data_IF_618280350076
#
_entry.id   IF_618280350076
#
_cell.length_a   1.000
_cell.length_b   1.000
_cell.length_c   1.000
_cell.angle_alpha   90.00
_cell.angle_beta   90.00
_cell.angle_gamma   90.00
#
_symmetry.space_group_name_H-M   'P 1'
#
loop_
_entity.id
_entity.type
_entity.pdbx_description
1 polymer ?
#
# COMPACT_ATOMS: atom_id res chain seq x y z
N UNK A 1 29.16 13.18 -8.77
CA UNK A 1 29.22 12.28 -7.22
C UNK A 1 30.41 12.72 -6.19
N UNK A 2 29.88 12.95 -5.03
CA UNK A 2 31.20 13.48 -4.20
C UNK A 2 31.97 11.98 -3.81
N UNK A 3 33.16 12.21 -3.60
CA UNK A 3 34.11 11.42 -3.56
C UNK A 3 34.02 10.12 -2.39
N UNK A 4 33.18 10.35 -1.71
CA UNK A 4 32.67 9.48 -0.13
C UNK A 4 31.38 8.71 -1.13
N UNK A 5 30.68 9.00 -1.83
CA UNK A 5 29.42 8.33 -2.22
C UNK A 5 30.31 7.61 -3.09
N UNK A 6 30.85 7.91 -3.93
CA UNK A 6 31.91 6.40 -4.81
C UNK A 6 32.34 6.01 -4.06
N UNK A 7 32.70 6.26 -3.03
CA UNK A 7 34.14 5.19 -2.63
C UNK A 7 32.84 3.87 -1.36
N UNK A 8 31.39 4.48 -1.28
CA UNK A 8 30.49 3.67 -0.88
C UNK A 8 29.86 2.52 -1.78
N UNK A 9 30.30 3.10 -3.36
CA UNK A 9 29.41 1.95 -4.07
C UNK A 9 29.91 0.26 -3.77
N UNK A 10 28.97 -0.76 -3.94
CA UNK A 10 29.25 -1.91 -3.13
C UNK A 10 29.37 -2.51 -4.80
N UNK A 11 28.22 -2.35 -5.67
CA UNK A 11 27.96 -2.99 -7.28
C UNK A 11 27.87 -2.20 -8.00
N UNK A 12 28.78 -2.05 -9.31
CA UNK A 12 28.92 -1.48 -10.54
C UNK A 12 28.09 -2.22 -11.96
N UNK A 13 27.83 -1.18 -12.73
CA UNK A 13 26.81 -2.23 -14.25
C UNK A 13 28.04 -3.44 -14.62
N UNK A 14 29.46 -3.38 -14.50
CA UNK A 14 30.62 -4.58 -14.82
C UNK A 14 30.34 -5.39 -13.78
N UNK A 15 29.73 -5.39 -12.50
CA UNK A 15 29.91 -6.69 -11.85
C UNK A 15 28.57 -7.62 -12.49
N UNK A 16 27.14 -7.02 -13.09
CA UNK A 16 26.66 -8.25 -13.17
C UNK A 16 26.83 -9.34 -13.92
N UNK A 17 26.27 -10.74 -13.29
CA UNK A 17 26.36 -11.81 -14.24
C UNK A 17 26.21 -11.72 -15.06
N UNK A 18 26.17 -12.64 -15.77
CA UNK A 18 25.62 -13.17 -16.97
C UNK A 18 24.11 -13.94 -17.07
N UNK A 19 23.28 -13.46 -17.64
CA UNK A 19 22.09 -14.44 -17.68
C UNK A 19 21.13 -13.81 -16.17
N UNK A 20 21.22 -12.70 -16.35
CA UNK A 20 20.52 -11.64 -14.84
C UNK A 20 20.24 -11.01 -16.16
N UNK A 21 18.30 -10.11 -15.60
CA UNK A 21 17.91 -8.83 -15.94
C UNK A 21 18.49 -8.00 -15.78
N UNK A 22 18.90 -6.96 -16.62
CA UNK A 22 19.15 -5.49 -16.61
C UNK A 22 18.53 -4.52 -16.17
N UNK A 23 18.41 -4.66 -14.51
CA UNK A 23 18.34 -3.60 -13.23
C UNK A 23 18.73 -2.67 -13.65
N UNK A 24 18.12 -1.49 -13.36
CA UNK A 24 18.92 0.03 -12.60
C UNK A 24 17.68 0.88 -11.82
N UNK A 25 18.15 1.36 -10.33
CA UNK A 25 17.59 2.43 -9.76
C UNK A 25 18.16 3.80 -9.90
N UNK A 26 16.86 4.66 -9.74
CA UNK A 26 16.70 5.94 -9.63
C UNK A 26 16.09 6.62 -8.64
N UNK A 27 16.61 7.86 -7.88
CA UNK A 27 16.09 8.45 -6.82
C UNK A 27 16.11 9.54 -7.14
N UNK A 28 14.23 10.10 -6.62
CA UNK A 28 13.98 10.97 -7.09
C UNK A 28 14.61 12.49 -7.02
N UNK A 29 14.65 13.52 -7.81
CA UNK A 29 15.95 14.67 -6.95
C UNK A 29 15.50 15.55 -6.04
N UNK A 30 15.89 15.69 -5.83
CA UNK A 30 16.15 17.32 -4.44
C UNK A 30 14.53 16.97 -3.55
N UNK A 31 14.28 17.08 -2.42
CA UNK A 31 13.23 17.38 -1.80
C UNK A 31 13.54 17.86 -0.55
N UNK A 32 12.43 18.75 -0.18
CA UNK A 32 12.48 19.06 1.33
C UNK A 32 11.62 18.43 1.81
N UNK A 33 11.81 18.01 3.18
CA UNK A 33 11.23 17.38 4.05
C UNK A 33 10.82 17.62 5.56
N UNK A 34 9.45 17.31 5.79
CA UNK A 34 9.48 18.04 6.80
C UNK A 34 9.49 16.52 8.11
N UNK A 35 10.47 17.20 9.10
CA UNK A 35 10.09 16.17 10.60
C UNK A 35 9.11 15.84 11.31
N UNK A 36 8.12 16.72 10.78
CA UNK A 36 6.51 16.39 11.62
C UNK A 36 5.80 15.73 10.39
N UNK A 37 6.07 16.00 9.57
CA UNK A 37 5.01 15.37 8.17
C UNK A 37 5.86 14.94 7.18
N UNK A 38 6.54 13.66 7.44
CA UNK A 38 7.71 13.50 5.85
C UNK A 38 6.93 12.76 4.76
N UNK A 39 6.98 14.15 3.94
CA UNK A 39 6.68 13.17 2.62
C UNK A 39 7.64 12.09 1.86
N UNK A 40 7.28 10.52 1.52
CA UNK A 40 7.99 9.51 1.25
C UNK A 40 9.02 10.32 -0.23
N UNK A 41 9.76 9.23 -0.36
CA UNK A 41 11.04 9.32 -1.46
C UNK A 41 10.76 8.23 -2.14
N UNK A 42 10.61 8.74 -3.74
CA UNK A 42 9.91 8.29 -4.61
C UNK A 42 11.27 7.54 -5.53
N UNK A 43 11.37 6.26 -5.49
CA UNK A 43 12.59 5.58 -6.74
C UNK A 43 11.70 5.04 -7.62
N UNK A 44 12.42 4.89 -8.74
CA UNK A 44 12.30 3.87 -9.99
C UNK A 44 13.07 2.96 -10.22
N UNK A 45 12.51 1.51 -10.04
CA UNK A 45 13.71 0.82 -10.85
C UNK A 45 12.99 -0.36 -12.23
N UNK A 46 14.45 -0.02 -13.02
CA UNK A 46 14.05 0.01 -14.26
C UNK A 46 14.98 -0.96 -14.77
N UNK A 47 13.69 -2.23 -15.56
CA UNK A 47 14.43 -3.25 -16.42
C UNK A 47 14.51 -2.17 -17.86
N UNK A 48 15.83 -2.89 -17.92
CA UNK A 48 16.29 -2.55 -19.49
C UNK A 48 15.94 -2.81 -20.52
N UNK A 49 15.60 -2.88 -21.67
CA UNK A 49 15.97 -3.58 -23.30
C UNK A 49 17.24 -3.92 -23.22
N UNK A 50 17.16 -5.20 -23.21
CA UNK A 50 17.71 -6.79 -23.51
C UNK A 50 18.06 -7.59 -24.22
N UNK A 51 19.41 -8.44 -24.74
CA UNK A 51 18.77 -9.32 -25.79
C UNK A 51 17.69 -10.49 -25.41
N UNK A 52 17.02 -10.37 -24.24
CA UNK A 52 16.20 -11.22 -23.69
C UNK A 52 14.81 -10.93 -23.50
N UNK A 53 13.88 -11.46 -24.43
CA UNK A 53 12.83 -10.69 -25.03
C UNK A 53 11.52 -11.35 -23.59
N UNK A 54 12.11 -12.11 -22.66
CA UNK A 54 11.32 -13.01 -21.61
C UNK A 54 11.06 -11.75 -20.32
N UNK A 55 9.93 -11.50 -20.12
CA UNK A 55 9.87 -11.14 -18.68
C UNK A 55 10.46 -11.71 -17.60
N UNK A 56 10.98 -10.80 -16.07
CA UNK A 56 11.47 -11.58 -15.20
C UNK A 56 10.35 -11.05 -13.70
N UNK A 57 10.19 -12.26 -12.80
CA UNK A 57 9.82 -11.19 -11.48
C UNK A 57 11.20 -11.08 -10.72
N UNK A 58 10.37 -10.19 -9.98
CA UNK A 58 11.41 -9.99 -9.25
C UNK A 58 10.91 -9.56 -7.75
N UNK A 59 11.70 -9.67 -6.60
CA UNK A 59 10.81 -9.32 -5.08
C UNK A 59 11.84 -8.49 -4.38
N UNK A 60 10.91 -7.29 -4.21
CA UNK A 60 11.90 -6.01 -3.75
C UNK A 60 10.97 -5.86 -2.35
N UNK A 61 10.92 -5.28 -1.08
CA UNK A 61 10.50 -5.17 0.23
C UNK A 61 11.55 -3.99 0.19
N UNK A 62 10.46 -2.99 0.85
CA UNK A 62 10.59 -1.61 1.23
C UNK A 62 12.10 -1.50 2.63
N UNK A 63 11.11 -2.43 3.32
CA UNK A 63 11.49 -2.68 4.86
C UNK A 63 12.98 -3.20 5.03
N UNK A 64 12.96 -4.39 4.11
CA UNK A 64 14.30 -5.35 3.93
C UNK A 64 15.48 -5.09 3.34
N UNK A 65 15.07 -4.80 1.18
CA UNK A 65 15.76 -4.08 0.80
C UNK A 65 15.96 -2.81 0.65
N UNK A 66 15.24 -2.30 0.67
CA UNK A 66 15.30 -0.24 0.79
C UNK A 66 16.37 0.04 1.92
N UNK A 67 15.40 -0.90 3.34
CA UNK A 67 15.80 0.08 4.50
C UNK A 67 16.25 -0.83 5.07
N UNK A 68 17.10 -2.17 4.36
CA UNK A 68 17.69 -3.14 5.97
C UNK A 68 19.01 -2.61 5.52
N UNK A 69 20.14 -3.69 6.29
CA UNK A 69 21.10 -3.01 6.29
C UNK A 69 22.14 -3.58 5.11
N UNK A 70 21.57 -3.92 3.94
CA UNK A 70 21.99 -3.51 2.75
C UNK A 70 21.81 -2.63 1.53
N UNK A 71 20.26 -1.78 2.21
CA UNK A 71 19.65 -0.90 1.72
C UNK A 71 20.40 0.45 1.48
N UNK A 72 20.02 1.18 1.35
CA UNK A 72 20.14 2.91 1.28
C UNK A 72 20.87 3.42 2.20
N UNK A 73 21.75 4.56 2.17
CA UNK A 73 22.76 4.68 2.91
C UNK A 73 22.53 6.46 3.27
N UNK A 74 22.10 6.78 4.18
CA UNK A 74 22.65 8.61 4.70
C UNK A 74 23.76 8.92 5.06
N UNK A 75 23.92 10.07 4.32
CA UNK A 75 25.22 10.98 4.45
C UNK A 75 24.49 12.34 4.84
N UNK A 76 25.15 13.35 6.01
CA UNK A 76 24.98 14.43 6.46
C UNK A 76 25.99 15.36 5.93
N UNK A 77 25.15 16.54 5.35
CA UNK A 77 26.65 17.69 4.90
C UNK A 77 26.76 18.45 6.13
N UNK A 78 28.13 18.06 6.26
CA UNK A 78 28.91 19.06 7.07
C UNK A 78 29.85 20.11 6.68
N UNK A 79 30.70 20.68 7.91
CA UNK A 79 31.72 21.50 7.31
C UNK A 79 33.16 20.97 6.70
N UNK A 80 33.01 19.40 7.04
CA UNK A 80 34.21 19.01 6.74
C UNK A 80 33.51 18.06 5.86
N UNK A 81 32.93 17.68 5.37
CA UNK A 81 31.98 17.00 3.91
C UNK A 81 30.88 16.22 4.62
N UNK A 82 30.91 15.07 3.38
CA UNK A 82 29.88 14.26 3.56
C UNK A 82 30.04 13.47 4.88
N UNK A 83 29.53 13.18 6.19
CA UNK A 83 29.48 12.36 6.91
C UNK A 83 28.56 10.88 6.84
N UNK A 84 28.91 9.98 6.64
CA UNK A 84 27.90 9.01 7.09
C UNK A 84 27.32 8.92 8.26
N UNK A 85 25.80 8.55 8.09
CA UNK A 85 24.77 8.61 8.98
C UNK A 85 24.48 6.61 9.66
N UNK A 86 24.66 6.91 11.12
CA UNK A 86 24.73 5.22 11.51
C UNK A 86 22.65 5.10 11.27
N UNK A 87 22.43 4.53 11.19
CA UNK A 87 21.03 4.06 10.88
C UNK A 87 20.38 2.62 12.22
N UNK A 88 19.61 2.68 12.79
CA UNK A 88 18.91 1.66 13.17
C UNK A 88 17.91 0.26 12.00
N UNK A 89 18.73 -0.12 11.64
CA UNK A 89 18.63 -0.89 9.96
C UNK A 89 17.36 -2.03 10.44
N UNK A 90 16.34 -2.68 9.87
CA UNK A 90 15.55 -3.21 9.89
C UNK A 90 16.25 -4.85 9.47
N UNK A 91 15.52 -6.16 9.77
CA UNK A 91 15.80 -7.29 9.28
C UNK A 91 16.46 -7.08 7.71
N UNK A 92 17.40 -7.91 7.68
CA UNK A 92 17.80 -8.59 6.35
C UNK A 92 16.96 -9.01 5.41
N UNK A 93 16.85 -8.89 4.23
CA UNK A 93 16.27 -9.48 2.99
C UNK A 93 16.12 -11.35 2.97
N UNK A 94 15.02 -11.42 3.04
CA UNK A 94 14.90 -12.91 2.59
C UNK A 94 15.69 -13.70 1.81
N UNK A 95 15.75 -14.86 2.03
CA UNK A 95 16.78 -15.42 0.79
C UNK A 95 16.17 -16.75 -0.03
N UNK A 96 14.60 -17.36 0.72
CA UNK A 96 13.54 -17.72 -0.39
C UNK A 96 12.63 -17.35 0.10
N UNK A 97 11.08 -17.35 -0.75
CA UNK A 97 10.13 -17.05 -0.31
C UNK A 97 9.13 -17.83 -1.48
N UNK A 98 7.89 -18.41 -0.87
CA UNK A 98 7.32 -18.96 -1.93
C UNK A 98 6.21 -18.45 -2.75
N UNK A 99 5.74 -18.23 -3.51
CA UNK A 99 4.70 -17.46 -4.45
C UNK A 99 3.63 -18.06 -4.19
N UNK A 100 2.78 -17.40 -3.59
CA UNK A 100 1.29 -18.12 -3.18
C UNK A 100 -0.09 -17.35 -3.64
N UNK A 101 0.28 -16.27 -4.24
CA UNK A 101 -0.68 -14.93 -4.30
C UNK A 101 0.26 -13.77 -5.33
N UNK A 102 -0.81 -13.35 -5.60
CA UNK A 102 -0.09 -11.51 -5.71
C UNK A 102 0.25 -11.19 -4.48
N UNK A 103 1.61 -10.70 -4.73
CA UNK A 103 2.38 -10.00 -3.04
C UNK A 103 2.69 -8.64 -3.93
N UNK A 104 2.45 -7.87 -2.99
CA UNK A 104 2.73 -6.15 -2.89
C UNK A 104 3.99 -6.15 -3.25
N UNK A 105 5.08 -7.11 -2.96
CA UNK A 105 6.69 -6.97 -2.89
C UNK A 105 7.02 -7.49 -4.22
N UNK A 106 6.09 -8.30 -5.06
CA UNK A 106 7.16 -9.19 -5.81
C UNK A 106 5.93 -8.58 -7.36
N UNK A 107 7.09 -8.13 -8.37
CA UNK A 107 6.87 -7.46 -9.58
C UNK A 107 7.47 -8.77 -10.91
N UNK A 108 6.59 -8.03 -11.72
CA UNK A 108 6.78 -8.41 -12.86
C UNK A 108 6.98 -7.73 -13.71
N UNK A 109 8.51 -7.76 -14.51
CA UNK A 109 9.01 -6.69 -15.20
C UNK A 109 9.42 -6.98 -16.73
N UNK A 110 8.64 -6.41 -18.03
CA UNK A 110 9.09 -6.46 -18.76
C UNK A 110 10.21 -5.92 -19.43
N UNK A 111 10.67 -6.58 -20.44
CA UNK A 111 11.95 -5.10 -21.55
C UNK A 111 11.64 -3.82 -21.15
N UNK A 112 12.26 -3.30 -20.74
CA UNK A 112 11.95 -1.29 -20.86
C UNK A 112 10.97 -0.84 -20.08
N UNK A 113 10.23 -2.07 -18.95
CA UNK A 113 9.35 -1.61 -17.93
C UNK A 113 9.92 -0.77 -16.88
N UNK A 114 9.40 0.04 -16.07
CA UNK A 114 9.80 0.61 -14.75
C UNK A 114 8.65 0.30 -13.79
N UNK A 115 9.52 0.10 -12.62
CA UNK A 115 8.42 0.33 -11.32
C UNK A 115 8.88 1.42 -10.30
N UNK A 116 7.94 2.56 -10.57
CA UNK A 116 8.16 3.27 -9.50
C UNK A 116 7.35 3.32 -7.91
N UNK A 117 7.83 3.31 -6.99
CA UNK A 117 7.87 3.58 -5.83
C UNK A 117 7.73 4.35 -4.72
N UNK A 118 6.98 4.58 -3.93
CA UNK A 118 7.21 5.48 -2.65
C UNK A 118 7.29 4.28 -1.36
N UNK A 119 8.75 4.72 -1.23
CA UNK A 119 9.83 4.25 -0.32
C UNK A 119 9.82 4.57 1.59
N UNK A 120 8.98 5.42 1.48
CA UNK A 120 8.20 6.35 2.84
C UNK A 120 9.39 7.53 3.05
N UNK A 121 9.65 7.77 4.13
CA UNK A 121 10.43 8.40 4.82
C UNK A 121 11.70 7.36 5.34
N UNK A 122 13.14 7.74 5.56
CA UNK A 122 14.40 7.52 6.14
C UNK A 122 14.26 6.53 6.99
N UNK A 123 13.13 5.62 7.40
CA UNK A 123 13.01 5.16 9.00
C UNK A 123 14.22 4.94 9.57
N UNK A 124 15.16 3.93 8.96
CA UNK A 124 16.48 3.44 9.73
C UNK A 124 17.42 5.13 10.83
N UNK A 125 16.79 6.04 9.77
CA UNK A 125 18.01 7.51 10.48
C UNK A 125 17.47 8.41 11.11
N UNK A 126 15.69 8.22 10.84
CA UNK A 126 14.62 9.17 11.38
C UNK A 126 15.49 9.80 12.90
N UNK A 127 15.75 8.70 13.70
CA UNK A 127 16.77 9.71 15.30
C UNK A 127 17.59 10.59 14.87
N UNK A 128 18.31 10.46 13.61
CA UNK A 128 19.73 11.36 13.46
C UNK A 128 18.98 12.47 12.48
N UNK A 129 18.04 12.70 12.25
CA UNK A 129 17.80 13.82 11.08
C UNK A 129 17.23 15.09 11.90
N UNK A 130 17.76 16.28 11.76
CA UNK A 130 17.49 17.72 12.58
C UNK A 130 16.95 18.65 11.20
N UNK A 131 16.12 19.13 11.34
CA UNK A 131 15.68 20.39 11.27
C UNK A 131 16.60 21.42 10.57
N UNK A 132 16.49 21.90 9.66
CA UNK A 132 17.66 22.60 8.93
C UNK A 132 18.59 21.98 8.43
N UNK A 133 19.00 20.81 8.65
CA UNK A 133 20.41 20.15 7.97
C UNK A 133 19.79 19.68 6.45
N UNK A 134 21.12 19.33 6.03
CA UNK A 134 20.96 18.64 4.63
C UNK A 134 21.55 16.96 4.46
N UNK A 135 21.15 16.74 4.01
CA UNK A 135 21.38 15.10 4.01
C UNK A 135 21.14 14.72 2.34
N UNK A 136 22.46 13.46 2.01
CA UNK A 136 22.07 12.66 0.70
C UNK A 136 21.97 11.22 1.18
N UNK A 137 20.40 10.89 0.55
CA UNK A 137 20.09 9.48 0.28
C UNK A 137 20.87 9.09 -0.83
N UNK A 138 21.31 7.75 -0.49
CA UNK A 138 22.65 6.92 -1.26
C UNK A 138 22.06 5.73 -1.65
N UNK A 139 21.97 5.17 -2.90
CA UNK A 139 21.77 3.89 -3.05
C UNK A 139 23.22 3.08 -3.26
N UNK A 140 23.93 2.24 -2.32
CA UNK A 140 24.94 1.78 -2.76
C UNK A 140 25.30 0.65 -4.04
N UNK A 141 24.09 0.16 -4.30
CA UNK A 141 24.02 -1.05 -4.88
C UNK A 141 23.87 -2.34 -4.17
N UNK A 142 22.99 -3.18 -4.46
CA UNK A 142 22.80 -4.62 -3.98
C UNK A 142 23.09 -5.76 -5.21
N UNK A 143 22.92 -7.19 -4.31
CA UNK A 143 22.63 -7.95 -5.14
C UNK A 143 21.43 -9.11 -4.84
N UNK A 144 20.68 -9.27 -4.91
CA UNK A 144 19.30 -10.01 -4.98
C UNK A 144 18.89 -11.76 -5.62
N UNK A 145 18.66 -12.49 -4.20
CA UNK A 145 18.43 -13.91 -5.37
C UNK A 145 16.81 -14.09 -5.50
N UNK A 146 16.26 -13.02 -4.39
CA UNK A 146 14.76 -13.33 -5.18
C UNK A 146 14.27 -12.79 -6.41
N UNK A 147 14.90 -13.48 -7.56
CA UNK A 147 14.17 -13.47 -8.89
C UNK A 147 14.13 -14.28 -9.70
N UNK A 148 13.24 -14.91 -10.69
CA UNK A 148 13.39 -15.48 -12.08
C UNK A 148 12.87 -14.76 -12.99
N UNK A 149 13.26 -15.81 -14.15
CA UNK A 149 12.50 -15.62 -15.58
C UNK A 149 11.05 -16.03 -15.63
N UNK A 150 11.00 -15.46 -16.61
CA UNK A 150 9.06 -15.63 -16.77
C UNK A 150 7.97 -14.87 -15.72
N UNK A 151 6.91 -15.25 -16.13
CA UNK A 151 5.34 -14.60 -15.47
C UNK A 151 5.32 -15.07 -14.06
N UNK A 152 4.79 -13.84 -13.36
CA UNK A 152 4.28 -14.28 -11.65
C UNK A 152 3.13 -15.66 -11.71
N UNK A 153 2.79 -15.40 -13.11
CA UNK A 153 1.95 -17.03 -13.44
C UNK A 153 2.06 -18.47 -13.34
N UNK A 154 3.65 -18.08 -14.31
CA UNK A 154 4.38 -19.58 -14.22
C UNK A 154 4.82 -19.93 -13.31
N UNK A 155 5.50 -18.83 -12.20
CA UNK A 155 5.90 -19.34 -11.34
C UNK A 155 5.45 -19.30 -9.47
N UNK A 156 3.70 -19.76 -10.02
CA UNK A 156 2.89 -19.48 -9.15
C UNK A 156 2.84 -21.11 -8.45
N UNK A 157 2.82 -21.09 -7.11
CA UNK A 157 2.78 -21.99 -5.87
C UNK A 157 4.52 -22.45 -5.68
N UNK A 158 5.44 -21.89 -6.53
CA UNK A 158 6.93 -22.04 -6.56
C UNK A 158 8.05 -20.89 -5.59
N UNK A 159 8.72 -22.31 -5.18
CA UNK A 159 9.61 -21.18 -4.06
C UNK A 159 10.88 -20.64 -5.11
N UNK A 160 10.93 -19.16 -5.11
CA UNK A 160 12.06 -18.18 -5.73
C UNK A 160 12.65 -18.16 -4.88
N UNK A 161 14.66 -17.80 -4.90
CA UNK A 161 15.40 -17.66 -4.54
C UNK A 161 16.58 -18.41 -4.55
N UNK A 162 17.04 -18.39 -3.13
CA UNK A 162 18.62 -18.69 -3.73
C UNK A 162 18.65 -20.75 -4.02
N UNK A 163 17.33 -20.97 -3.81
CA UNK A 163 17.35 -22.59 -4.02
C UNK A 163 17.35 -22.71 -5.72
N UNK A 164 16.69 -22.27 -6.26
CA UNK A 164 16.87 -21.75 -8.03
C UNK A 164 18.24 -22.16 -8.57
N UNK A 165 19.39 -21.95 -8.42
CA UNK A 165 20.44 -22.24 -8.85
C UNK A 165 20.73 -20.74 -9.73
N UNK A 166 19.85 -19.77 -10.04
CA UNK A 166 19.90 -18.50 -10.68
C UNK A 166 21.42 -17.55 -10.12
N UNK A 167 22.34 -17.48 -10.94
CA UNK A 167 23.00 -15.61 -10.56
C UNK A 167 22.10 -14.83 -9.24
N UNK A 168 22.80 -14.10 -8.70
CA UNK A 168 21.99 -13.17 -8.03
C UNK A 168 22.06 -12.07 -9.20
N UNK A 169 20.97 -11.35 -9.51
CA UNK A 169 20.50 -10.23 -9.92
C UNK A 169 21.57 -8.85 -9.16
N UNK A 170 21.43 -8.08 -9.38
CA UNK A 170 22.43 -6.38 -9.40
C UNK A 170 21.84 -5.49 -9.66
N UNK A 171 21.46 -4.77 -8.44
CA UNK A 171 20.92 -3.05 -9.12
C UNK A 171 22.27 -2.53 -8.79
N UNK A 172 22.64 -1.93 -9.52
CA UNK A 172 23.93 -1.41 -9.40
C UNK A 172 24.30 -0.19 -8.85
N UNK A 173 24.97 0.58 -8.02
CA UNK A 173 24.59 1.56 -7.13
C UNK A 173 24.83 3.02 -7.83
N UNK A 174 25.14 3.77 -6.79
CA UNK A 174 24.98 5.64 -7.71
C UNK A 174 23.71 6.22 -7.46
N UNK A 175 22.36 5.78 -7.64
CA UNK A 175 21.18 6.57 -7.25
C UNK A 175 21.49 7.15 -6.22
N UNK A 176 21.00 8.37 -6.46
CA UNK A 176 21.52 9.48 -4.93
C UNK A 176 20.50 10.80 -5.33
N UNK A 177 19.56 10.84 -3.89
CA UNK A 177 19.33 12.36 -3.93
C UNK A 177 19.61 13.14 -2.47
N UNK A 178 19.61 14.71 -2.85
CA UNK A 178 19.67 15.94 -1.71
C UNK A 178 18.22 15.88 -0.95
N UNK A 179 18.53 15.87 0.51
CA UNK A 179 17.32 15.86 1.38
C UNK A 179 17.39 17.46 2.11
N UNK A 180 16.59 18.15 2.27
CA UNK A 180 16.84 19.44 3.35
C UNK A 180 15.56 19.18 4.19
N UNK A 181 15.94 18.57 5.25
CA UNK A 181 14.93 18.84 6.63
C UNK A 181 14.38 19.95 7.09
N UNK A 182 12.97 20.23 7.41
CA UNK A 182 12.41 21.58 8.03
C UNK A 182 11.60 21.16 9.12
N UNK A 183 11.41 21.59 9.84
CA UNK A 183 10.54 21.54 11.24
C UNK A 183 9.40 21.87 10.61
N UNK A 184 8.88 22.51 9.75
CA UNK A 184 7.57 22.39 9.00
C UNK A 184 7.21 22.90 7.70
N UNK A 185 6.96 22.26 7.09
CA UNK A 185 6.20 22.84 5.54
C UNK A 185 5.39 23.40 5.64
N UNK A 186 4.94 24.53 5.73
CA UNK A 186 3.70 24.84 5.86
C UNK A 186 2.01 24.45 5.05
N UNK A 187 2.11 22.65 5.21
CA UNK A 187 0.81 22.26 4.94
C UNK A 187 -0.34 22.08 5.44
N UNK A 188 -1.08 23.19 5.54
CA UNK A 188 -2.16 22.78 5.93
C UNK A 188 -3.00 21.24 6.31
N UNK A 189 -2.73 21.06 7.58
CA UNK A 189 -3.01 19.53 7.89
C UNK A 189 -4.47 19.46 7.40
N UNK A 190 -4.42 19.08 5.93
CA UNK A 190 -6.22 18.89 5.44
C UNK A 190 -6.42 17.48 6.89
N UNK A 191 -7.25 18.34 7.53
CA UNK A 191 -8.53 16.98 8.42
C UNK A 191 -9.29 16.89 6.90
N UNK A 192 -8.87 15.46 7.39
CA UNK A 192 -9.64 14.51 6.07
C UNK A 192 -11.49 14.58 6.79
N UNK A 193 -12.18 16.00 6.18
CA UNK A 193 -13.40 16.73 6.38
C UNK A 193 -14.27 15.61 5.83
N UNK A 194 -13.93 14.47 5.02
CA UNK A 194 -15.20 14.01 4.52
C UNK A 194 -15.95 13.19 5.53
N UNK A 195 -17.29 13.70 5.34
CA UNK A 195 -17.80 13.18 6.55
C UNK A 195 -18.04 11.53 5.94
N UNK A 196 -18.34 10.55 6.92
CA UNK A 196 -18.68 9.13 6.84
C UNK A 196 -19.92 8.98 5.51
N UNK A 197 -19.62 8.66 5.05
CA UNK A 197 -20.69 7.42 3.90
C UNK A 197 -22.09 7.71 4.32
N UNK A 198 -23.02 8.28 4.49
CA UNK A 198 -24.21 8.17 4.81
C UNK A 198 -25.24 6.94 4.32
N UNK A 199 -26.14 6.51 5.13
CA UNK A 199 -26.82 5.22 4.62
C UNK A 199 -28.27 6.45 3.62
N UNK A 200 -28.37 7.50 3.84
CA UNK A 200 -29.17 8.66 2.86
C UNK A 200 -28.44 9.19 1.71
N UNK A 201 -26.99 8.63 1.48
CA UNK A 201 -26.68 8.43 0.15
C UNK A 201 -26.56 7.42 -0.82
N UNK A 202 -27.84 6.47 -0.42
CA UNK A 202 -27.68 5.52 -1.36
C UNK A 202 -28.55 5.66 -2.20
N UNK A 203 -28.72 4.98 -3.44
CA UNK A 203 -29.28 4.96 -5.03
C UNK A 203 -30.21 4.25 -5.11
N UNK A 204 -31.90 4.50 -4.87
CA UNK A 204 -32.96 3.79 -5.21
C UNK A 204 -32.62 2.83 -6.04
N UNK A 205 -33.09 1.42 -6.16
CA UNK A 205 -32.73 0.62 -6.97
C UNK A 205 -31.65 0.29 -7.88
N UNK A 206 -30.63 0.71 -7.16
CA UNK A 206 -29.64 0.06 -6.67
C UNK A 206 -29.08 -1.29 -6.25
N UNK A 207 -27.70 -2.11 -6.26
CA UNK A 207 -27.59 -2.96 -5.29
C UNK A 207 -27.90 -2.59 -3.72
N UNK A 208 -28.03 -3.10 -1.93
CA UNK A 208 -28.17 -2.14 -1.08
C UNK A 208 -27.04 -3.41 -0.52
N UNK A 209 -25.75 -2.94 0.30
CA UNK A 209 -24.40 -3.66 0.38
C UNK A 209 -24.46 -2.79 1.89
N UNK A 210 -24.14 -3.79 3.33
CA UNK A 210 -23.40 -3.21 4.01
C UNK A 210 -22.07 -4.04 4.51
N UNK A 211 -21.42 -3.43 5.24
CA UNK A 211 -20.50 -3.80 5.73
C UNK A 211 -20.38 -3.87 7.66
N UNK A 212 -20.45 -4.87 8.17
CA UNK A 212 -19.97 -5.34 9.61
C UNK A 212 -18.71 -5.45 9.72
N UNK A 213 -17.84 -4.90 11.06
CA UNK A 213 -16.80 -5.31 11.53
C UNK A 213 -16.85 -6.02 12.90
N UNK A 214 -15.85 -7.13 12.86
CA UNK A 214 -16.09 -8.13 14.35
C UNK A 214 -14.09 -8.16 14.36
N UNK A 215 -14.21 -7.74 15.81
CA UNK A 215 -12.68 -7.75 15.86
C UNK A 215 -12.50 -8.24 17.52
N UNK A 216 -11.09 -8.06 18.01
CA UNK A 216 -10.38 -8.18 19.56
C UNK A 216 -10.35 -7.08 20.20
N UNK A 217 -10.56 -6.69 21.27
CA UNK A 217 -10.37 -5.40 22.14
C UNK A 217 -9.33 -5.18 22.07
N UNK A 218 -7.93 -6.04 21.83
CA UNK A 218 -6.85 -5.83 22.19
C UNK A 218 -5.84 -6.21 20.97
N UNK A 219 -4.49 -5.16 20.90
CA UNK A 219 -3.52 -5.49 20.06
C UNK A 219 -1.86 -5.61 21.16
N UNK A 220 -1.54 -6.20 20.65
CA UNK A 220 0.07 -6.58 21.69
C UNK A 220 0.96 -6.46 20.26
N UNK A 221 2.24 -6.29 21.38
CA UNK A 221 3.45 -5.36 20.18
C UNK A 221 3.80 -6.42 19.35
N UNK A 222 3.72 -8.13 19.83
CA UNK A 222 4.01 -9.53 18.93
C UNK A 222 2.94 -9.89 17.87
N UNK A 223 2.21 -9.54 18.21
CA UNK A 223 1.17 -10.67 17.89
C UNK A 223 0.03 -9.38 16.65
N UNK A 224 -0.32 -10.13 15.48
CA UNK A 224 -1.09 -9.19 14.79
C UNK A 224 -2.76 -9.46 15.36
N UNK A 225 -3.27 -8.16 15.51
CA UNK A 225 -5.01 -7.82 15.35
C UNK A 225 -5.38 -8.47 13.86
N UNK A 226 -6.16 -9.60 14.16
CA UNK A 226 -6.99 -9.75 13.22
C UNK A 226 -8.60 -9.17 13.26
N UNK A 227 -9.02 -8.66 12.05
CA UNK A 227 -10.43 -8.22 12.73
C UNK A 227 -11.26 -8.58 11.64
N UNK A 228 -12.22 -9.09 11.14
CA UNK A 228 -13.28 -9.77 10.04
C UNK A 228 -14.15 -8.50 9.78
N UNK A 229 -14.19 -8.52 8.40
CA UNK A 229 -14.93 -7.71 7.53
C UNK A 229 -15.73 -8.83 6.82
N UNK A 230 -16.57 -8.21 7.56
CA UNK A 230 -18.56 -9.18 6.56
C UNK A 230 -18.97 -8.15 5.73
N UNK A 231 -19.20 -8.57 4.94
CA UNK A 231 -19.80 -7.54 3.44
C UNK A 231 -21.12 -8.34 3.12
N UNK A 232 -22.24 -7.79 2.96
CA UNK A 232 -23.49 -8.79 2.85
C UNK A 232 -24.19 -7.97 1.87
N UNK A 233 -24.66 -8.44 0.35
CA UNK A 233 -25.83 -8.22 -0.11
C UNK A 233 -27.16 -8.16 0.19
N UNK A 234 -27.77 -7.18 0.89
CA UNK A 234 -29.21 -6.82 1.54
C UNK A 234 -30.28 -7.40 0.63
N UNK A 235 -30.33 -6.95 -0.54
CA UNK A 235 -31.05 -7.01 -1.74
C UNK A 235 -31.17 -5.83 -2.14
N UNK A 236 -31.95 -5.01 -2.78
CA UNK A 236 -32.53 -3.88 -3.55
C UNK A 236 -32.59 -2.61 -2.70
N UNK A 237 -31.74 -1.29 -2.62
CA UNK A 237 -32.33 -0.10 -2.37
C UNK A 237 -33.75 0.40 -2.56
N UNK A 238 -34.34 0.21 -1.86
CA UNK A 238 -35.93 1.28 -1.85
C UNK A 238 -35.50 2.86 -2.18
N UNK A 239 -36.99 3.53 -1.90
CA UNK A 239 -36.69 5.65 -2.13
C UNK A 239 -36.32 5.47 -0.38
N UNK A 240 -36.25 4.40 0.37
CA UNK A 240 -35.98 5.14 2.13
C UNK A 240 -34.81 4.51 1.86
N UNK A 241 -34.05 4.27 0.66
CA UNK A 241 -32.61 4.22 1.28
C UNK A 241 -32.51 2.56 2.29
N UNK A 242 -33.38 1.77 2.41
CA UNK A 242 -33.15 0.35 3.24
C UNK A 242 -33.27 -0.87 1.93
N UNK A 243 -32.85 -1.97 2.46
CA UNK A 243 -32.98 -2.92 1.46
C UNK A 243 -34.03 -3.08 1.66
N UNK A 244 -34.73 -4.33 0.21
CA UNK A 244 -35.96 -4.87 0.46
C UNK A 244 -35.93 -6.37 -0.46
N UNK A 245 -36.13 -7.69 0.00
CA UNK A 245 -35.76 -9.00 -0.52
C UNK A 245 -36.47 -9.02 -2.04
N UNK A 246 -37.69 -8.54 -2.35
CA UNK A 246 -38.55 -9.19 -3.27
C UNK A 246 -38.26 -9.68 -4.64
N UNK A 247 -37.58 -8.63 -5.06
CA UNK A 247 -36.79 -8.80 -6.32
C UNK A 247 -35.82 -8.70 -6.64
N UNK A 248 -34.91 -9.17 -5.44
CA UNK A 248 -32.95 -8.80 -5.86
C UNK A 248 -32.76 -10.00 -6.38
N UNK A 249 -31.43 -10.10 -7.22
CA UNK A 249 -30.93 -10.73 -8.46
C UNK A 249 -29.63 -11.36 -7.80
N UNK A 250 -29.17 -12.10 -7.91
CA UNK A 250 -27.73 -11.98 -8.06
C UNK A 250 -26.97 -10.92 -8.93
N UNK A 251 -25.83 -10.26 -8.14
CA UNK A 251 -25.02 -9.49 -8.75
C UNK A 251 -23.60 -9.59 -8.77
N UNK A 252 -22.60 -9.10 -10.36
CA UNK A 252 -21.28 -9.01 -9.83
C UNK A 252 -21.50 -7.62 -9.19
N UNK A 253 -19.96 -7.25 -8.46
CA UNK A 253 -19.35 -6.49 -8.03
C UNK A 253 -18.01 -6.15 -8.37
N UNK A 254 -17.67 -4.98 -9.02
CA UNK A 254 -16.35 -4.49 -8.53
C UNK A 254 -16.00 -4.61 -7.20
N UNK A 255 -14.93 -5.24 -6.62
CA UNK A 255 -14.65 -5.36 -4.78
C UNK A 255 -13.57 -4.42 -4.17
N UNK A 256 -13.16 -3.33 -5.15
CA UNK A 256 -11.84 -2.22 -5.02
C UNK A 256 -12.43 -1.73 -3.83
N UNK A 257 -13.49 -1.26 -3.61
CA UNK A 257 -14.18 -0.28 -2.39
C UNK A 257 -14.17 -0.78 -1.26
N UNK A 258 -13.32 -2.15 -0.99
CA UNK A 258 -13.35 -2.98 0.05
C UNK A 258 -11.48 -3.15 0.59
N UNK A 259 -10.70 -2.21 -0.28
CA UNK A 259 -9.22 -2.04 -0.16
C UNK A 259 -9.28 -1.37 1.26
N UNK A 260 -8.03 -1.01 1.23
CA UNK A 260 -7.77 -0.57 2.70
C UNK A 260 -8.16 1.00 2.60
N UNK A 261 -8.35 1.74 1.40
CA UNK A 261 -8.28 3.00 0.98
C UNK A 261 -9.72 3.58 1.82
N UNK A 262 -10.86 2.93 2.28
CA UNK A 262 -12.05 3.22 2.75
C UNK A 262 -12.09 3.14 4.21
N UNK A 263 -10.97 2.49 5.05
CA UNK A 263 -11.00 2.19 6.54
C UNK A 263 -10.26 3.19 6.30
N UNK A 264 -11.08 3.40 8.24
CA UNK A 264 -10.02 4.69 8.85
C UNK A 264 -9.62 3.78 10.48
N UNK A 265 -8.04 4.31 10.74
CA UNK A 265 -8.00 4.39 12.17
C UNK A 265 -7.43 5.21 12.67
N UNK A 266 -8.19 5.91 13.97
CA UNK A 266 -8.92 6.92 14.53
C UNK A 266 -7.77 5.99 15.96
N UNK A 267 -7.43 7.19 16.58
CA UNK A 267 -6.60 6.82 17.85
C UNK A 267 -7.56 8.09 18.66
N UNK A 268 -7.37 7.28 19.97
CA UNK A 268 -8.02 8.17 20.94
C UNK A 268 -7.22 8.28 22.31
N UNK A 269 -6.32 9.40 22.09
CA UNK A 269 -5.08 10.25 23.20
C UNK A 269 -5.89 10.30 24.44
N UNK A 270 -5.48 9.27 25.53
CA UNK A 270 -6.08 9.84 26.89
C UNK A 270 -5.25 11.10 27.23
N UNK A 271 -4.60 11.50 26.65
CA UNK A 271 -3.35 12.68 27.41
C UNK A 271 -3.43 13.70 26.37
N UNK A 272 -3.82 14.92 25.92
CA UNK A 272 -3.40 15.97 25.60
C UNK A 272 -3.67 17.08 26.02
N UNK A 273 -3.76 17.93 27.47
CA UNK A 273 -3.02 18.85 27.48
C UNK A 273 -3.17 19.20 29.45
N UNK A 274 -2.05 19.40 29.98
CA UNK A 274 -1.81 20.07 31.57
C UNK A 274 -2.41 21.12 31.66
N UNK A 275 -2.82 21.91 31.09
CA UNK A 275 -3.30 23.07 30.94
C UNK A 275 -5.27 23.89 30.95
N UNK A 276 -5.65 22.51 29.71
CA UNK A 276 -6.84 22.65 29.84
C UNK A 276 -8.14 22.04 30.89
N UNK A 277 -8.97 23.18 31.47
CA UNK A 277 -9.40 23.05 32.41
C UNK A 277 -10.37 22.19 31.82
N UNK A 278 -10.84 20.58 31.94
CA UNK A 278 -12.14 19.90 31.25
C UNK A 278 -13.43 20.80 31.73
N UNK A 279 -14.49 21.03 30.82
CA UNK A 279 -15.92 21.49 31.17
C UNK A 279 -16.64 20.79 29.47
N UNK A 280 -16.09 19.78 28.72
CA UNK A 280 -16.75 19.43 27.72
C UNK A 280 -16.08 17.58 27.57
N UNK A 281 -15.93 17.02 28.15
CA UNK A 281 -15.86 15.33 28.25
C UNK A 281 -16.12 14.89 27.04
N UNK A 282 -15.79 14.57 25.77
CA UNK A 282 -16.25 13.69 25.04
C UNK A 282 -14.59 13.55 24.43
N UNK A 283 -13.50 12.05 24.83
CA UNK A 283 -12.32 12.02 24.26
C UNK A 283 -12.80 12.14 22.72
N UNK A 284 -11.48 12.82 22.52
CA UNK A 284 -12.01 13.33 20.87
C UNK A 284 -11.19 12.20 20.26
N UNK A 285 -11.35 11.55 19.29
CA UNK A 285 -10.65 10.87 18.36
C UNK A 285 -10.44 11.76 17.20
N UNK A 286 -8.82 11.24 16.59
CA UNK A 286 -8.30 11.98 15.68
C UNK A 286 -7.61 10.67 14.44
N UNK A 287 -8.64 11.13 13.42
CA UNK A 287 -7.72 10.06 12.02
C UNK A 287 -6.23 9.85 12.30
N UNK A 288 -5.50 8.57 12.50
CA UNK A 288 -4.66 8.76 12.04
C UNK A 288 -3.64 8.12 10.51
N UNK A 289 -4.48 7.58 10.16
CA UNK A 289 -4.74 7.36 8.95
C UNK A 289 -5.59 7.95 7.43
N UNK A 290 -4.79 8.73 6.92
CA UNK A 290 -5.14 9.11 5.67
C UNK A 290 -3.89 10.06 5.06
N UNK A 291 -3.59 9.55 3.84
CA UNK A 291 -2.82 10.01 3.15
C UNK A 291 -1.46 9.90 3.35
N UNK A 292 -0.89 9.89 4.81
CA UNK A 292 0.57 10.08 4.96
C UNK A 292 1.22 8.93 5.09
N UNK A 293 0.78 7.89 5.04
CA UNK A 293 0.97 6.48 4.39
C UNK A 293 0.89 5.75 3.63
N UNK A 294 0.02 6.68 2.41
CA UNK A 294 -0.12 6.01 1.23
C UNK A 294 1.11 4.92 0.45
N UNK A 295 1.02 3.81 1.10
CA UNK A 295 2.51 3.39 0.54
C UNK A 295 1.78 3.06 -0.85
N UNK A 296 2.08 3.81 -1.74
CA UNK A 296 2.18 3.42 -3.56
C UNK A 296 1.10 4.06 -4.13
N UNK A 297 1.28 5.68 -4.59
CA UNK A 297 0.67 6.15 -5.87
C UNK A 297 1.63 5.86 -7.21
N UNK A 298 1.84 4.17 -7.50
CA UNK A 298 2.66 3.74 -8.29
C UNK A 298 1.69 4.64 -9.73
N UNK A 299 2.82 5.39 -10.16
CA UNK A 299 2.48 5.99 -11.67
C UNK A 299 3.54 5.15 -12.35
N UNK A 300 2.66 4.68 -13.20
CA UNK A 300 2.71 2.99 -14.11
C UNK A 300 2.27 3.48 -15.60
N UNK A 301 2.61 4.11 -16.60
CA UNK A 301 2.29 4.16 -17.89
C UNK A 301 1.97 2.80 -18.53
N UNK A 302 1.47 1.97 -18.28
CA UNK A 302 1.37 0.64 -18.74
C UNK A 302 -0.20 0.87 -19.10
N UNK A 303 -0.78 0.34 -20.34
CA UNK A 303 -2.15 0.48 -20.98
C UNK A 303 -2.84 -0.27 -19.67
N UNK A 304 -4.31 -0.19 -19.84
CA UNK A 304 -5.43 -0.34 -19.18
C UNK A 304 -5.30 -1.80 -19.70
N UNK A 305 -5.63 -3.28 -18.54
CA UNK A 305 -5.84 -4.71 -18.55
C UNK A 305 -7.31 -5.41 -19.16
N UNK A 306 -7.54 -5.87 -19.84
CA UNK A 306 -8.68 -6.02 -19.72
C UNK A 306 -8.81 -7.56 -18.87
N UNK A 307 -9.74 -7.05 -18.00
CA UNK A 307 -10.12 -8.62 -16.76
C UNK A 307 -11.34 -8.96 -17.03
N UNK A 308 -11.68 -10.81 -16.63
CA UNK A 308 -12.66 -11.24 -16.86
C UNK A 308 -13.32 -10.82 -15.75
N UNK A 309 -14.58 -10.43 -15.64
CA UNK A 309 -15.28 -9.95 -14.55
C UNK A 309 -15.94 -11.41 -13.55
N UNK A 310 -15.51 -12.79 -14.03
CA UNK A 310 -15.67 -13.91 -12.91
C UNK A 310 -14.33 -14.13 -11.91
N UNK A 311 -13.23 -13.16 -12.70
CA UNK A 311 -12.18 -13.41 -11.47
C UNK A 311 -12.47 -12.81 -10.51
N UNK A 312 -12.61 -14.03 -9.47
CA UNK A 312 -12.46 -13.69 -8.05
C UNK A 312 -11.77 -12.98 -7.38
N UNK A 313 -10.68 -12.21 -7.58
CA UNK A 313 -9.64 -11.45 -7.61
C UNK A 313 -9.86 -10.00 -7.72
N UNK A 314 -10.98 -9.51 -8.15
CA UNK A 314 -11.34 -8.31 -8.26
C UNK A 314 -12.56 -8.48 -8.75
N UNK A 315 -13.41 -8.94 -8.78
CA UNK A 315 -15.15 -9.10 -8.71
C UNK A 315 -15.53 -10.45 -8.01
N UNK A 316 -16.88 -9.83 -7.30
CA UNK A 316 -17.56 -10.44 -6.35
C UNK A 316 -19.07 -10.85 -6.87
N UNK A 317 -19.17 -11.92 -6.91
CA UNK A 317 -20.56 -12.66 -7.48
C UNK A 317 -21.15 -13.21 -5.58
N UNK A 318 -22.40 -12.16 -5.87
CA UNK A 318 -22.72 -12.04 -4.64
C UNK A 318 -24.56 -12.60 -4.57
N UNK A 319 -25.19 -13.17 -3.93
CA UNK A 319 -26.75 -13.72 -3.75
C UNK A 319 -27.06 -13.11 -2.67
N UNK A 320 -28.66 -12.55 -3.17
CA UNK A 320 -29.02 -12.04 -2.13
C UNK A 320 -29.08 -12.94 -0.88
N UNK A 321 -28.74 -11.65 0.17
CA UNK A 321 -28.35 -12.40 1.84
C UNK A 321 -26.99 -12.94 1.47
N UNK A 322 -26.18 -13.01 1.01
CA UNK A 322 -24.47 -13.82 1.04
C UNK A 322 -23.95 -12.64 1.32
N UNK A 323 -23.04 -13.44 2.35
CA UNK A 323 -21.95 -12.26 3.07
C UNK A 323 -20.43 -12.85 2.52
N UNK A 324 -19.78 -12.19 2.28
CA UNK A 324 -18.52 -12.33 1.85
C UNK A 324 -17.66 -11.83 3.19
N UNK A 325 -16.81 -12.82 3.70
CA UNK A 325 -15.83 -12.62 4.42
C UNK A 325 -14.38 -12.16 4.52
N UNK A 326 -13.81 -10.92 4.71
CA UNK A 326 -12.51 -10.64 4.56
C UNK A 326 -11.93 -10.66 5.92
N UNK A 327 -10.15 -10.64 6.08
CA UNK A 327 -9.60 -10.47 7.69
C UNK A 327 -8.78 -9.40 7.39
N UNK A 328 -8.51 -8.60 7.90
CA UNK A 328 -7.23 -7.26 7.46
C UNK A 328 -7.00 -7.66 9.37
N UNK A 329 -5.64 -7.74 8.63
CA UNK A 329 -4.38 -8.00 9.82
C UNK A 329 -3.79 -6.69 10.44
N UNK A 330 -3.80 -6.24 11.65
CA UNK A 330 -2.95 -4.96 11.89
C UNK A 330 -1.91 -5.54 12.96
N UNK A 331 -0.99 -4.72 12.56
CA UNK A 331 0.05 -4.87 13.57
C UNK A 331 0.63 -4.04 14.42
N UNK A 332 1.32 -3.74 15.35
CA UNK A 332 1.57 -2.69 16.41
C UNK A 332 2.31 -1.86 15.52
N UNK A 333 2.94 -2.20 14.37
CA UNK A 333 3.84 -1.10 13.54
C UNK A 333 2.73 -0.44 12.52
N UNK A 334 1.49 -1.23 12.47
CA UNK A 334 0.74 -0.10 11.98
C UNK A 334 -0.20 0.79 12.96
N UNK A 335 0.43 1.49 13.88
CA UNK A 335 -0.54 2.20 14.94
C UNK A 335 0.45 3.60 14.53
N UNK A 336 -0.21 4.23 15.83
CA UNK A 336 1.33 5.54 15.44
C UNK A 336 2.34 5.28 16.21
N UNK A 337 3.58 5.38 15.77
CA UNK A 337 5.05 5.24 15.84
C UNK A 337 5.13 5.62 17.56
N UNK A 338 4.60 6.92 18.23
CA UNK A 338 4.91 7.01 19.54
C UNK A 338 3.63 6.28 20.58
N UNK A 339 2.79 5.32 20.08
CA UNK A 339 1.80 4.50 20.61
C UNK A 339 2.59 3.80 22.22
N UNK A 340 1.58 4.14 22.75
CA UNK A 340 1.81 3.57 24.13
C UNK A 340 1.04 2.80 24.53
N UNK A 341 1.14 1.66 25.80
CA UNK A 341 0.27 0.98 25.94
C UNK A 341 -0.79 1.50 26.98
N UNK A 342 -1.92 0.90 26.41
CA UNK A 342 -3.31 2.02 27.33
C UNK A 342 -3.61 2.69 26.46
N UNK A 343 -3.37 3.02 25.04
CA UNK A 343 -3.73 3.64 24.20
C UNK A 343 -4.68 3.13 23.21
N UNK A 344 -5.87 3.79 23.25
CA UNK A 344 -7.03 3.06 22.09
C UNK A 344 -7.43 3.59 21.15
N UNK A 345 -7.28 2.71 20.29
CA UNK A 345 -7.68 3.20 18.88
C UNK A 345 -9.31 2.53 18.00
N UNK A 346 -9.57 2.67 17.17
CA UNK A 346 -10.62 2.41 16.69
C UNK A 346 -10.57 2.36 15.08
N UNK A 347 -10.76 1.27 14.45
CA UNK A 347 -10.74 0.98 13.06
C UNK A 347 -12.70 0.78 12.60
N UNK A 348 -13.01 1.41 11.75
CA UNK A 348 -14.10 1.52 10.57
C UNK A 348 -13.97 1.90 9.64
N UNK A 349 -15.10 1.06 8.57
CA UNK A 349 -15.03 1.29 7.18
C UNK A 349 -15.68 2.54 7.14
N UNK A 350 -15.17 3.33 6.56
CA UNK A 350 -15.61 4.88 6.03
C UNK A 350 -17.03 5.35 5.66
N UNK A 351 -16.45 4.12 4.22
CA UNK A 351 -17.59 4.26 3.11
C UNK A 351 -17.26 4.08 2.10
N UNK A 352 -17.93 4.00 1.22
CA UNK A 352 -17.69 3.83 -0.61
C UNK A 352 -18.29 3.62 -1.52
N UNK A 353 -18.00 3.82 -2.78
CA UNK A 353 -18.86 3.39 -3.78
C UNK A 353 -17.78 2.54 -4.98
N UNK A 354 -19.24 1.71 -5.28
CA UNK A 354 -18.39 0.61 -6.33
C UNK A 354 -18.96 1.24 -7.53
N UNK A 355 -18.05 1.22 -8.32
CA UNK A 355 -17.62 2.35 -9.31
C UNK A 355 -18.91 0.81 -10.43
N UNK A 356 -18.61 -0.48 -10.68
CA UNK A 356 -19.02 -0.93 -11.31
C UNK A 356 -19.66 -2.12 -10.84
N UNK A 357 -20.43 -2.66 -11.36
CA UNK A 357 -21.45 -3.86 -11.00
C UNK A 357 -22.81 -4.07 -12.17
N UNK A 358 -23.05 -5.76 -12.55
CA UNK A 358 -24.29 -6.27 -13.13
C UNK A 358 -24.56 -7.20 -12.74
N UNK A 359 -26.38 -7.34 -13.15
CA UNK A 359 -26.74 -8.49 -12.60
C UNK A 359 -26.92 -9.42 -12.91
N UNK A 360 -26.39 -10.68 -12.90
CA UNK A 360 -26.61 -12.11 -12.97
C UNK A 360 -25.27 -13.10 -12.33
N UNK A 361 -25.33 -13.62 -12.51
CA UNK A 361 -24.24 -14.90 -11.84
C UNK A 361 -22.48 -14.65 -12.46
N UNK A 362 -21.95 -15.81 -12.33
CA UNK A 362 -21.03 -15.77 -13.18
C UNK A 362 -21.15 -16.59 -14.60
N UNK A 363 -22.06 -17.35 -14.45
CA UNK A 363 -22.36 -18.31 -16.17
C UNK A 363 -22.93 -17.26 -16.76
N UNK A 364 -23.91 -16.82 -16.16
CA UNK A 364 -24.56 -15.46 -17.25
C UNK A 364 -23.48 -14.56 -17.83
N UNK A 365 -22.40 -13.83 -16.65
CA UNK A 365 -21.28 -13.43 -17.55
C UNK A 365 -20.25 -13.61 -17.31
N UNK A 366 -19.82 -15.45 -18.11
CA UNK A 366 -19.12 -15.91 -18.67
C UNK A 366 -17.67 -14.91 -19.62
N UNK A 367 -18.59 -14.38 -20.36
CA UNK A 367 -17.61 -13.82 -21.51
C UNK A 367 -17.63 -12.04 -21.14
N UNK A 368 -17.92 -11.71 -19.85
CA UNK A 368 -17.81 -10.42 -19.67
C UNK A 368 -16.89 -9.40 -18.97
N UNK A 369 -16.00 -8.75 -20.04
CA UNK A 369 -15.24 -8.00 -19.95
C UNK A 369 -14.84 -7.15 -19.44
N UNK A 370 -13.73 -6.24 -19.11
CA UNK A 370 -14.04 -4.59 -18.05
C UNK A 370 -12.23 -4.22 -18.54
N UNK A 371 -12.01 -3.10 -18.39
CA UNK A 371 -10.73 -2.76 -18.27
C UNK A 371 -10.29 -2.42 -16.77
N UNK A 372 -9.12 -2.86 -16.25
CA UNK A 372 -8.57 -1.87 -14.98
C UNK A 372 -7.49 -1.20 -15.15
N UNK A 373 -6.64 -0.08 -14.42
CA UNK A 373 -6.24 0.29 -14.59
C UNK A 373 -4.70 -0.82 -14.81
N UNK A 374 -3.65 -0.55 -15.39
CA UNK A 374 -2.16 -1.52 -15.27
C UNK A 374 -1.60 -2.02 -13.93
N UNK A 375 -2.09 -1.35 -12.63
CA UNK A 375 -1.80 -1.56 -11.33
C UNK A 375 -3.05 -2.85 -10.80
N UNK A 376 -4.13 -2.49 -11.90
CA UNK A 376 -5.82 -3.65 -11.29
C UNK A 376 -6.12 -3.43 -9.71
N UNK A 377 -6.10 -2.08 -9.18
CA UNK A 377 -6.23 -1.97 -7.79
C UNK A 377 -6.86 -0.59 -7.67
N UNK A 378 -7.31 -0.29 -8.87
CA UNK A 378 -8.38 1.29 -8.53
C UNK A 378 -9.79 0.28 -9.59
N UNK A 379 -10.25 1.90 -9.64
CA UNK A 379 -11.80 1.46 -10.77
C UNK A 379 -11.86 0.90 -11.80
N UNK A 380 -13.06 0.55 -12.20
CA UNK A 380 -12.55 0.54 -13.51
C UNK A 380 -12.99 1.39 -14.75
N UNK A 381 -11.64 1.25 -16.06
CA UNK A 381 -12.03 2.75 -16.67
C UNK A 381 -12.36 2.13 -18.40
N UNK A 382 -13.04 0.82 -18.42
CA UNK A 382 -13.71 0.81 -19.32
C UNK A 382 -14.66 -0.09 -18.51
N UNK A 383 -16.15 0.15 -19.18
CA UNK A 383 -16.62 1.45 -19.35
C UNK A 383 -16.56 1.91 -18.46
N UNK A 384 -16.14 3.32 -18.47
CA UNK A 384 -15.65 4.18 -17.68
C UNK A 384 -17.41 4.57 -16.80
N UNK A 385 -18.39 4.39 -17.29
CA UNK A 385 -19.61 4.98 -17.19
C UNK A 385 -20.54 4.28 -16.65
N UNK A 386 -20.31 2.61 -16.50
CA UNK A 386 -20.81 1.37 -15.66
C UNK A 386 -22.10 1.22 -16.86
N UNK A 387 -21.79 1.91 -18.37
CA UNK A 387 -22.84 1.48 -18.90
C UNK A 387 -23.95 2.08 -18.53
N UNK A 388 -23.63 3.05 -17.95
CA UNK A 388 -24.86 4.27 -17.94
C UNK A 388 -25.66 3.69 -16.31
N UNK A 389 -25.14 2.62 -15.71
CA UNK A 389 -25.87 2.35 -14.46
C UNK A 389 -25.12 3.07 -13.38
N UNK A 390 -26.15 3.77 -12.26
CA UNK A 390 -25.45 4.39 -10.93
C UNK A 390 -24.80 3.36 -10.34
N UNK A 391 -23.61 4.29 -10.05
CA UNK A 391 -22.87 3.66 -8.82
C UNK A 391 -23.67 2.89 -7.37
N UNK A 392 -22.88 1.74 -6.73
CA UNK A 392 -23.48 1.72 -5.22
C UNK A 392 -23.13 2.12 -4.12
N UNK A 393 -23.61 3.31 -3.88
CA UNK A 393 -23.12 4.13 -2.50
C UNK A 393 -23.35 3.04 -1.06
N UNK A 394 -21.61 2.72 -0.56
CA UNK A 394 -21.32 1.49 0.95
C UNK A 394 -21.47 2.61 2.14
N UNK A 395 -22.63 2.67 2.83
CA UNK A 395 -22.42 3.35 3.74
C UNK A 395 -21.16 3.33 4.90
N UNK A 396 -21.25 4.06 6.08
CA UNK A 396 -20.18 3.64 6.67
C UNK A 396 -20.53 2.46 7.76
N UNK A 397 -19.04 1.59 8.46
CA UNK A 397 -19.54 0.43 9.41
C UNK A 397 -20.19 1.00 10.96
N UNK A 398 -20.43 -0.19 11.43
CA UNK A 398 -19.89 0.28 12.58
C UNK A 398 -17.94 0.18 13.01
N UNK A 399 -18.16 0.26 14.47
CA UNK A 399 -16.27 0.32 14.17
C UNK A 399 -15.83 -1.01 15.43
N UNK A 400 -14.64 -1.41 15.28
CA UNK A 400 -13.97 -2.38 16.08
C UNK A 400 -12.83 -1.14 17.22
N UNK A 401 -13.12 -1.19 18.73
CA UNK A 401 -12.31 -0.48 19.15
C UNK A 401 -11.08 -1.35 20.17
N UNK A 402 -9.98 -0.81 20.03
CA UNK A 402 -9.18 -1.60 20.62
C UNK A 402 -7.55 -1.31 21.12
N UNK A 403 -7.39 -1.80 22.61
CA UNK A 403 -6.20 -0.81 23.33
C UNK A 403 -5.41 -1.63 23.42
N UNK A 404 -3.48 -0.69 22.81
CA UNK A 404 -2.57 -1.41 22.96
C UNK A 404 -1.84 -1.88 24.37
N UNK A 405 -1.97 -3.28 24.39
CA UNK A 405 -0.91 -3.77 25.33
C UNK A 405 0.38 -4.42 24.99
N UNK A 406 0.99 -4.86 26.63
CA UNK A 406 1.91 -5.33 26.33
C UNK A 406 2.63 -6.71 25.19
#
# INVERSE_FOLDING_TARGET
MDPELVSSIKYFERDRPPNTPRLSMEIEPNRVMSLDNPIGVIITIRRAEDDCSNPCIFRWNILRDGWGPSGFMLFQHTSDGLKKVEGKHNSPPLQTFRLTGYEVETEELLPGQTLRRNIGHPYPFWDHLNAGERYELFWPGAEYALWAWGTLREHWEQEIGVNLGLPRVIIPGGACCSLTCVEEEGISISEPDDPCVEKSKRIPGTPCISVFLEGPSAISRTEKLQIMVKITYDGLTNEDCEAVYGDAKPIIIHDYPFSRDNFRLQRCCHNYDPLKKLDDDSPQWKSYFDDERNEGWMIVDEPDVEVNVTDSMFFRSLQPGESLIRCVSLGFTDLHPDTVVGDTYRYQYWGGCIDWWTWGDREEHANTVVKLPCWLNDHVVEPADNDGRPVIMVPSSNFVEFTAID
#
